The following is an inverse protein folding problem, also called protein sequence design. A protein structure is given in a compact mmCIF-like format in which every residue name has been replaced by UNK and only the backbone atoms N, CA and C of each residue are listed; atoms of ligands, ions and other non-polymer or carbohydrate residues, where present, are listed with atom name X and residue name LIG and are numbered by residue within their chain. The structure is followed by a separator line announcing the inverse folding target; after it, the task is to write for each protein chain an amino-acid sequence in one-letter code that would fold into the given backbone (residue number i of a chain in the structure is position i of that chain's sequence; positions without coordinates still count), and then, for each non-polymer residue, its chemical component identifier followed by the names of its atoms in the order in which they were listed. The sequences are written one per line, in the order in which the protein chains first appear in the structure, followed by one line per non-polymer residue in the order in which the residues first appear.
data_IF_098491844740
#
_entry.id   IF_098491844740
#
_cell.length_a   1.000
_cell.length_b   1.000
_cell.length_c   1.000
_cell.angle_alpha   90.00
_cell.angle_beta   90.00
_cell.angle_gamma   90.00
#
_symmetry.space_group_name_H-M   'P 1'
#
loop_
_entity.id
_entity.type
_entity.pdbx_description
1 polymer ?
#
# COMPACT_ATOMS: atom_id res chain seq x y z
N UNK A 1 -4.56 -20.44 -11.03
CA UNK A 1 -4.29 -21.23 -9.67
C UNK A 1 -3.45 -20.95 -8.94
N UNK A 2 -4.07 -20.47 -7.67
CA UNK A 2 -3.07 -19.86 -6.57
C UNK A 2 -1.55 -20.76 -6.25
N UNK A 3 -0.86 -20.15 -6.30
CA UNK A 3 0.67 -20.94 -5.98
C UNK A 3 0.36 -21.79 -4.41
N UNK A 4 0.57 -22.68 -4.41
CA UNK A 4 0.31 -23.23 -3.11
C UNK A 4 1.23 -23.01 -2.06
N UNK A 5 2.08 -22.37 -2.41
CA UNK A 5 3.64 -21.67 -1.76
C UNK A 5 2.99 -20.30 -1.16
N UNK A 6 2.68 -19.61 -1.64
CA UNK A 6 1.63 -17.91 -1.13
C UNK A 6 1.54 -18.17 -0.03
N UNK A 7 0.60 -18.81 0.45
CA UNK A 7 0.35 -18.63 1.86
C UNK A 7 1.22 -19.37 2.68
N UNK A 8 2.62 -20.08 2.55
CA UNK A 8 3.53 -20.44 3.05
C UNK A 8 4.53 -19.17 3.32
N UNK A 9 4.83 -18.36 1.90
CA UNK A 9 5.41 -17.20 1.99
C UNK A 9 5.29 -15.83 2.77
N UNK A 10 3.68 -15.66 2.66
CA UNK A 10 2.92 -14.61 3.12
C UNK A 10 3.15 -14.73 4.91
N UNK A 11 2.88 -15.84 5.44
CA UNK A 11 2.85 -16.12 6.89
C UNK A 11 4.23 -16.06 7.28
N UNK A 12 5.32 -16.30 6.55
CA UNK A 12 6.35 -15.93 7.03
C UNK A 12 7.48 -14.34 6.80
N UNK A 13 6.42 -13.83 6.04
CA UNK A 13 7.17 -12.50 5.60
C UNK A 13 7.19 -11.49 6.60
N UNK A 14 8.13 -10.87 6.46
CA UNK A 14 8.20 -9.23 7.60
C UNK A 14 7.95 -7.92 7.04
N UNK A 15 7.27 -8.15 5.44
CA UNK A 15 7.04 -7.32 4.66
C UNK A 15 6.71 -7.94 3.78
N UNK A 16 5.20 -7.42 3.24
CA UNK A 16 4.65 -7.58 1.75
C UNK A 16 4.08 -6.72 1.15
N UNK A 17 4.47 -6.43 0.16
CA UNK A 17 3.93 -5.25 -0.99
C UNK A 17 3.45 -5.31 -2.02
N UNK A 18 1.81 -4.97 -1.83
CA UNK A 18 1.03 -5.01 -2.96
C UNK A 18 1.69 -3.62 -3.96
N UNK A 19 2.17 -4.44 -5.41
CA UNK A 19 2.46 -3.34 -6.61
C UNK A 19 1.76 -3.71 -7.70
N UNK A 20 0.52 -4.36 -7.60
CA UNK A 20 -0.10 -4.36 -8.99
C UNK A 20 -1.41 -3.46 -8.63
N UNK A 21 -2.50 -3.51 -9.44
CA UNK A 21 -3.54 -2.71 -9.15
C UNK A 21 -4.77 -3.39 -8.63
N UNK A 22 -4.74 -4.05 -7.94
CA UNK A 22 -5.87 -5.30 -7.19
C UNK A 22 -6.31 -4.58 -6.32
N UNK A 23 -7.32 -4.13 -5.92
CA UNK A 23 -8.17 -3.23 -4.57
C UNK A 23 -8.33 -2.05 -5.37
N UNK A 24 -7.57 -1.32 -6.67
CA UNK A 24 -8.06 -0.34 -6.98
C UNK A 24 -9.40 0.30 -7.36
N UNK A 25 -9.40 1.63 -6.49
CA UNK A 25 -11.14 1.87 -6.82
C UNK A 25 -11.44 2.66 -8.65
N UNK A 26 -12.73 2.15 -8.75
CA UNK A 26 -13.15 1.61 -10.58
C UNK A 26 -12.12 1.47 -11.50
N UNK A 27 -11.55 0.21 -10.55
CA UNK A 27 -10.91 -0.78 -11.33
C UNK A 27 -11.29 -2.17 -11.74
N UNK A 28 -11.08 -3.32 -12.62
CA UNK A 28 -12.28 -4.40 -12.50
C UNK A 28 -11.61 -5.10 -11.50
N UNK A 29 -10.49 -4.76 -10.71
CA UNK A 29 -10.33 -5.51 -9.44
C UNK A 29 -10.96 -4.52 -7.83
N UNK A 30 -11.79 -3.41 -8.05
CA UNK A 30 -12.51 -2.98 -6.84
C UNK A 30 -12.84 -4.10 -5.83
N UNK A 31 -12.23 -3.81 -4.78
CA UNK A 31 -12.55 -4.69 -3.34
C UNK A 31 -12.18 -6.07 -3.78
N UNK A 32 -11.07 -6.05 -4.47
CA UNK A 32 -10.33 -7.47 -4.77
C UNK A 32 -9.43 -7.65 -3.81
N UNK A 33 -8.80 -8.60 -3.10
CA UNK A 33 -7.95 -8.52 -2.05
C UNK A 33 -6.63 -9.42 -2.84
N UNK A 34 -5.70 -9.27 -2.69
CA UNK A 34 -4.44 -10.70 -3.08
C UNK A 34 -4.41 -11.50 -1.64
N UNK A 35 -4.73 -10.97 -0.63
CA UNK A 35 -4.57 -11.98 0.42
C UNK A 35 -5.37 -12.12 1.71
N UNK A 36 -6.13 -13.32 1.88
CA UNK A 36 -6.96 -13.13 3.22
C UNK A 36 -6.35 -12.85 4.17
N UNK A 37 -6.85 -12.49 5.48
CA UNK A 37 -6.16 -11.98 6.66
C UNK A 37 -5.52 -13.66 7.49
N UNK A 38 -6.50 -14.73 7.18
CA UNK A 38 -5.34 -15.44 7.61
C UNK A 38 -4.01 -15.80 7.28
N UNK A 39 -4.20 -15.28 6.16
CA UNK A 39 -2.67 -15.61 5.34
C UNK A 39 -1.67 -14.30 5.61
N UNK A 40 -1.90 -13.60 6.44
CA UNK A 40 -0.87 -12.73 7.17
C UNK A 40 -0.74 -12.98 8.44
N UNK A 41 0.49 -12.56 8.95
CA UNK A 41 1.19 -12.54 10.38
C UNK A 41 0.97 -11.07 10.99
N UNK A 42 0.43 -11.31 12.32
CA UNK A 42 0.20 -10.20 13.06
C UNK A 42 1.97 -9.29 13.00
N UNK A 43 2.79 -9.51 13.33
CA UNK A 43 4.42 -8.98 13.38
C UNK A 43 4.15 -8.51 11.59
N UNK A 44 3.71 -8.59 10.63
CA UNK A 44 4.15 -8.36 9.11
C UNK A 44 3.49 -6.80 9.49
N UNK A 45 4.85 -6.04 8.56
CA UNK A 45 3.91 -5.00 7.48
C UNK A 45 3.47 -5.34 6.67
N UNK A 46 2.27 -4.70 6.03
CA UNK A 46 1.06 -4.72 4.36
C UNK A 46 1.72 -3.44 4.24
N UNK A 47 2.16 -3.06 2.52
CA UNK A 47 2.27 -2.10 2.11
C UNK A 47 1.47 -2.11 0.71
N UNK A 48 0.65 -0.91 0.69
CA UNK A 48 -0.15 -0.96 -0.78
C UNK A 48 0.20 -0.19 -1.51
N UNK A 49 0.83 -0.06 -2.47
CA UNK A 49 1.08 1.32 -3.38
C UNK A 49 -0.55 1.80 -4.25
N UNK A 50 -1.60 0.74 -4.06
CA UNK A 50 -2.55 1.71 -4.34
C UNK A 50 -3.45 2.84 -3.32
N UNK A 51 -3.29 3.84 -3.67
CA UNK A 51 -3.73 5.16 -3.15
C UNK A 51 -5.27 5.31 -3.19
N UNK A 52 -5.98 4.79 -3.84
CA UNK A 52 -7.30 5.43 -4.11
C UNK A 52 -7.89 3.67 -4.39
N UNK A 53 -9.16 3.37 -3.47
CA UNK A 53 -9.31 4.38 -2.32
C UNK A 53 -8.08 3.86 -1.55
N UNK A 54 -7.85 4.66 -0.36
CA UNK A 54 -6.60 5.19 0.74
C UNK A 54 -6.57 3.82 1.23
N UNK A 55 -7.77 3.12 2.00
CA UNK A 55 -7.53 1.85 2.45
C UNK A 55 -8.60 0.85 1.41
N UNK A 56 -7.37 0.01 0.67
CA UNK A 56 -8.04 -0.85 -0.02
C UNK A 56 -8.36 -2.28 0.69
N UNK A 57 -8.86 -3.32 0.05
CA UNK A 57 -9.57 -4.71 1.13
C UNK A 57 -8.06 -5.53 1.52
N UNK A 58 -6.76 -5.46 0.92
CA UNK A 58 -5.78 -5.88 1.26
C UNK A 58 -5.15 -5.22 2.46
N UNK A 59 -5.61 -3.73 2.47
CA UNK A 59 -5.19 -3.27 3.99
C UNK A 59 -5.95 -3.30 5.09
N UNK A 60 -7.60 -3.33 4.58
CA UNK A 60 -8.63 -4.14 5.88
C UNK A 60 -8.42 -5.08 6.11
N UNK A 61 -8.33 -6.86 5.26
CA UNK A 61 -7.53 -7.64 5.78
C UNK A 61 -6.08 -7.79 6.34
N UNK A 62 -5.00 -6.92 6.08
CA UNK A 62 -4.18 -6.68 7.21
C UNK A 62 -4.26 -6.25 8.46
N UNK A 63 -5.16 -5.63 9.07
CA UNK A 63 -5.64 -4.75 9.79
C UNK A 63 -6.50 -5.96 10.72
N UNK A 64 -7.62 -6.92 9.81
CA UNK A 64 -8.04 -7.51 10.44
C UNK A 64 -7.14 -8.58 11.56
N UNK A 65 -6.18 -9.16 10.94
CA UNK A 65 -5.05 -9.87 11.01
C UNK A 65 -4.05 -9.59 12.41
N UNK A 66 -4.16 -8.35 12.66
CA UNK A 66 -3.26 -7.35 13.47
C UNK A 66 -2.02 -6.86 13.12
N UNK A 67 -1.76 -7.11 11.84
CA UNK A 67 -0.60 -6.66 11.33
C UNK A 67 -0.62 -5.16 10.81
N UNK A 68 0.62 -4.70 10.41
CA UNK A 68 0.35 -3.47 10.65
C UNK A 68 0.36 -2.80 9.12
N UNK A 69 -0.24 -1.45 8.80
CA UNK A 69 -0.77 -1.27 7.20
C UNK A 69 0.46 0.18 7.31
N UNK A 70 0.64 0.14 5.89
CA UNK A 70 1.48 1.34 5.00
C UNK A 70 0.06 1.69 3.96
N UNK A 71 -0.30 2.58 3.60
CA UNK A 71 -1.06 2.78 2.29
C UNK A 71 -0.19 3.56 1.41
N UNK A 72 -0.34 3.13 -0.08
CA UNK A 72 -0.08 4.21 -1.38
C UNK A 72 0.42 5.87 -0.93
N UNK A 73 0.10 6.57 -0.37
CA UNK A 73 0.01 8.39 -0.47
C UNK A 73 1.29 8.29 -0.48
N UNK A 74 2.38 7.98 1.04
CA UNK A 74 3.64 8.56 1.03
C UNK A 74 4.42 8.07 -0.50
N UNK A 75 4.18 7.02 -1.04
CA UNK A 75 4.85 6.83 -2.18
C UNK A 75 4.65 7.80 -3.21
N UNK A 76 3.51 7.75 -3.44
CA UNK A 76 2.87 9.20 -4.48
C UNK A 76 3.26 10.55 -3.93
N UNK A 77 3.80 10.97 -2.58
CA UNK A 77 4.04 12.41 -2.62
C UNK A 77 5.74 12.12 -2.37
N UNK A 78 6.52 11.52 -2.31
CA UNK A 78 8.14 11.02 -1.85
C UNK A 78 8.85 10.65 -3.14
N UNK A 79 8.05 10.34 -4.41
CA UNK A 79 8.58 10.31 -5.35
C UNK A 79 8.43 11.62 -6.09
N UNK A 80 7.57 12.13 -5.71
CA UNK A 80 6.71 13.64 -6.64
C UNK A 80 7.88 14.26 -5.50
N UNK A 81 8.55 14.74 -4.41
CA UNK A 81 9.15 15.43 -3.92
C UNK A 81 10.61 14.75 -4.50
N UNK A 82 11.32 13.86 -4.96
CA UNK A 82 12.30 13.37 -5.75
C UNK A 82 12.37 14.43 -6.81
N UNK A 83 11.36 14.51 -7.88
CA UNK A 83 11.31 14.98 -9.19
C UNK A 83 11.04 16.52 -9.09
N UNK A 84 10.41 17.19 -7.18
CA UNK A 84 10.73 18.59 -7.21
C UNK A 84 11.99 19.36 -7.31
N UNK A 85 12.79 18.01 -6.38
CA UNK A 85 13.83 18.61 -5.76
C UNK A 85 15.12 18.76 -7.16
N UNK A 86 15.10 17.69 -8.10
CA UNK A 86 15.89 17.53 -9.14
C UNK A 86 15.44 18.45 -10.00
N UNK A 87 14.36 18.81 -10.09
CA UNK A 87 13.94 19.96 -11.29
C UNK A 87 14.21 21.59 -10.59
N UNK A 88 14.17 21.74 -8.87
CA UNK A 88 13.94 23.36 -8.61
C UNK A 88 15.20 23.53 -7.81
N UNK A 89 16.09 22.15 -7.78
CA UNK A 89 17.48 22.35 -6.69
C UNK A 89 17.18 23.15 -5.36
N UNK A 90 16.10 22.58 -4.92
CA UNK A 90 15.59 23.19 -4.43
C UNK A 90 14.32 21.92 -3.21
N UNK A 91 14.58 21.97 -1.73
CA UNK A 91 14.20 21.29 -0.96
C UNK A 91 13.02 20.91 -1.00
N UNK A 92 12.39 19.89 -0.96
CA UNK A 92 10.42 20.02 -1.25
C UNK A 92 9.64 20.14 -0.25
N UNK A 93 9.04 20.54 -0.14
CA UNK A 93 7.91 20.80 0.94
C UNK A 93 6.97 19.35 1.23
N UNK A 94 7.71 18.43 1.66
CA UNK A 94 7.04 17.73 1.94
C UNK A 94 5.42 17.59 2.83
N UNK A 95 5.57 17.81 3.65
CA UNK A 95 4.23 18.47 4.25
C UNK A 95 3.38 18.75 4.04
N UNK A 96 3.74 20.44 3.29
CA UNK A 96 2.84 20.36 2.42
C UNK A 96 2.03 19.76 1.21
N UNK A 97 3.01 18.95 0.54
CA UNK A 97 2.72 18.11 -0.45
C UNK A 97 1.83 16.70 0.34
N UNK A 98 2.09 16.09 1.37
CA UNK A 98 1.39 15.44 1.63
C UNK A 98 -0.21 15.82 2.48
N UNK A 99 -0.14 17.27 2.75
CA UNK A 99 -1.61 17.94 3.59
C UNK A 99 -2.34 18.00 1.70
N UNK A 100 -1.58 18.28 1.28
CA UNK A 100 -2.31 18.47 -0.08
C UNK A 100 -3.32 17.20 -1.04
N UNK A 101 -2.91 15.58 -0.39
CA UNK A 101 -3.33 15.12 -0.54
C UNK A 101 -4.72 14.56 0.44
N UNK A 102 -4.92 15.24 1.49
CA UNK A 102 -5.90 15.22 2.54
C UNK A 102 -7.19 16.07 2.51
N UNK A 103 -7.70 14.85 1.56
CA UNK A 103 -9.65 15.09 0.92
C UNK A 103 -10.02 14.80 0.34
N UNK A 104 -9.44 13.84 -0.20
CA UNK A 104 -9.79 13.12 -1.79
C UNK A 104 -10.00 12.00 -1.63
#
# INVERSE_FOLDING_TARGET
MADPKLNTYARSADLIVNATSIGMRHSSFDQESLLMPEQISEDTLVYDLVYNPRETQLLRNAKDAGARTLEGIPMLVYQGAESFELWFKKKAPIDVMMQACDGE
#
